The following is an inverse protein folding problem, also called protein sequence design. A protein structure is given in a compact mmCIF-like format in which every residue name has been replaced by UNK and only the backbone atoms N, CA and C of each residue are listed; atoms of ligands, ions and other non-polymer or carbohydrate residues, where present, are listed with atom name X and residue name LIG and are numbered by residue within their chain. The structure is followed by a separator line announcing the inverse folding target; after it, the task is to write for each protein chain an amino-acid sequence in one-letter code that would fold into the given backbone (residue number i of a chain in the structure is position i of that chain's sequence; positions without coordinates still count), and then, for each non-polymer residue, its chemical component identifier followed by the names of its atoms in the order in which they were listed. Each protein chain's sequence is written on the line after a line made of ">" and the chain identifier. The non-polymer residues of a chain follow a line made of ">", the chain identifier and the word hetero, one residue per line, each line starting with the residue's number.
data_IF_772445387142
#
_entry.id   IF_772445387142
#
_cell.length_a   1.000
_cell.length_b   1.000
_cell.length_c   1.000
_cell.angle_alpha   90.00
_cell.angle_beta   90.00
_cell.angle_gamma   90.00
#
_symmetry.space_group_name_H-M   'P 1'
#
loop_
_entity.id
_entity.type
_entity.pdbx_description
1 polymer ?
#
# COMPACT_ATOMS: atom_id res chain seq x y z
N UNK A 1 -29.71 -75.19 31.37
CA UNK A 1 -28.80 -75.12 32.67
C UNK A 1 -28.67 -73.16 31.60
N UNK A 2 -29.85 -72.87 32.19
CA UNK A 2 -29.33 -70.69 32.52
C UNK A 2 -29.88 -70.66 34.26
N UNK A 3 -29.43 -69.51 34.39
CA UNK A 3 -28.42 -68.38 34.13
C UNK A 3 -28.23 -67.36 35.61
N UNK A 4 -27.74 -66.38 35.41
CA UNK A 4 -27.07 -65.72 36.76
C UNK A 4 -25.58 -64.64 36.14
N UNK A 5 -26.58 -63.50 36.28
CA UNK A 5 -26.95 -62.11 37.17
C UNK A 5 -24.77 -62.18 38.43
N UNK A 6 -24.74 -60.97 38.61
CA UNK A 6 -25.02 -59.26 38.71
C UNK A 6 -23.47 -58.64 38.68
N UNK A 7 -24.05 -57.71 38.46
CA UNK A 7 -23.66 -56.21 38.67
C UNK A 7 -21.57 -56.06 39.68
N UNK A 8 -21.03 -55.11 39.28
CA UNK A 8 -21.29 -53.63 39.07
C UNK A 8 -19.88 -53.06 39.28
N UNK A 9 -19.42 -51.93 38.30
CA UNK A 9 -18.81 -50.70 39.03
C UNK A 9 -18.53 -49.56 37.89
N UNK A 10 -19.27 -48.50 38.46
CA UNK A 10 -19.36 -47.15 37.81
C UNK A 10 -17.08 -46.71 37.59
N UNK A 11 -17.26 -45.68 36.00
CA UNK A 11 -16.38 -44.67 36.03
C UNK A 11 -16.67 -43.88 35.44
N UNK A 12 -17.06 -42.43 36.08
CA UNK A 12 -16.81 -40.84 35.84
C UNK A 12 -16.36 -40.78 34.49
N UNK A 13 -17.73 -39.50 33.81
CA UNK A 13 -17.20 -39.10 33.11
C UNK A 13 -16.60 -37.83 33.73
N UNK A 14 -15.68 -37.00 32.64
CA UNK A 14 -15.24 -35.92 32.67
C UNK A 14 -15.29 -35.17 31.29
N UNK A 15 -15.47 -34.01 30.41
CA UNK A 15 -15.36 -34.04 29.38
C UNK A 15 -13.98 -33.41 29.14
N UNK A 16 -13.84 -33.92 28.04
CA UNK A 16 -12.69 -33.43 27.17
C UNK A 16 -12.59 -32.04 26.84
N UNK A 17 -11.65 -31.25 27.41
CA UNK A 17 -11.55 -29.83 26.42
C UNK A 17 -10.83 -29.80 25.13
N UNK A 18 -11.41 -29.90 24.05
CA UNK A 18 -10.81 -29.83 23.25
C UNK A 18 -10.11 -28.27 22.68
N UNK A 19 -8.37 -28.58 23.21
CA UNK A 19 -7.76 -27.48 22.62
C UNK A 19 -7.73 -27.03 21.02
N UNK A 20 -8.19 -26.82 20.53
CA UNK A 20 -7.72 -25.99 19.29
C UNK A 20 -7.01 -24.73 19.80
N UNK A 21 -5.26 -25.08 19.47
CA UNK A 21 -4.47 -23.99 19.26
C UNK A 21 -4.36 -23.54 17.72
N UNK A 22 -5.23 -22.57 17.71
CA UNK A 22 -4.86 -22.16 16.14
C UNK A 22 -3.18 -21.75 16.27
N UNK A 23 -2.28 -22.10 15.58
CA UNK A 23 -1.20 -21.06 15.24
C UNK A 23 -0.68 -19.92 15.34
N UNK A 24 -0.89 -18.78 16.33
CA UNK A 24 -1.00 -17.60 16.35
C UNK A 24 0.82 -17.59 15.71
N UNK A 25 0.31 -17.18 13.82
CA UNK A 25 1.27 -16.89 13.26
C UNK A 25 1.96 -15.80 13.40
N UNK A 26 3.22 -15.41 13.67
CA UNK A 26 3.66 -14.23 13.70
C UNK A 26 4.28 -13.85 12.11
N UNK A 27 2.95 -13.23 12.28
CA UNK A 27 3.26 -12.64 10.63
C UNK A 27 4.08 -11.47 11.16
N UNK A 28 5.25 -11.31 10.60
CA UNK A 28 5.94 -10.07 10.23
C UNK A 28 5.38 -9.52 8.57
N UNK A 29 4.66 -8.62 9.03
CA UNK A 29 3.98 -7.53 8.81
C UNK A 29 4.85 -6.76 7.87
N UNK A 30 5.54 -7.36 6.70
CA UNK A 30 6.27 -6.91 5.75
C UNK A 30 5.74 -5.29 5.43
N UNK A 31 6.19 -4.42 6.10
CA UNK A 31 5.83 -2.75 5.75
C UNK A 31 5.62 -2.86 4.40
N UNK A 32 4.52 -3.18 3.25
CA UNK A 32 4.48 -3.01 2.30
C UNK A 32 3.83 -1.48 1.84
N UNK A 33 4.52 -0.66 1.07
CA UNK A 33 3.48 0.62 0.85
C UNK A 33 2.44 0.09 0.40
N UNK A 34 1.50 0.70 0.89
CA UNK A 34 0.05 0.39 0.38
C UNK A 34 -0.01 1.26 -1.05
N UNK A 35 1.01 1.49 -2.28
CA UNK A 35 0.75 1.89 -3.75
C UNK A 35 0.62 1.17 -4.19
N UNK A 36 -0.96 1.25 -4.54
CA UNK A 36 -1.90 0.21 -5.58
C UNK A 36 -1.97 0.84 -6.81
N UNK A 37 -1.42 0.49 -7.77
CA UNK A 37 -1.63 1.15 -8.62
C UNK A 37 -3.33 0.66 -9.53
N UNK A 38 -4.12 1.52 -10.13
CA UNK A 38 -5.22 1.16 -11.14
C UNK A 38 -4.94 1.02 -12.25
N UNK A 39 -5.86 0.74 -12.82
CA UNK A 39 -6.28 0.33 -14.46
C UNK A 39 -6.72 1.42 -16.01
N UNK A 40 -6.98 2.58 -15.33
CA UNK A 40 -7.42 3.53 -15.84
C UNK A 40 -6.47 4.33 -16.51
N UNK A 41 -5.83 3.77 -16.68
CA UNK A 41 -4.01 4.18 -18.24
C UNK A 41 -4.19 3.03 -19.22
N UNK A 42 -5.03 1.91 -18.79
CA UNK A 42 -5.34 0.62 -19.81
C UNK A 42 -4.09 -0.19 -19.75
N UNK A 43 -3.37 0.02 -21.25
CA UNK A 43 -2.14 -1.00 -21.64
C UNK A 43 -1.25 0.06 -20.93
N UNK A 44 -1.13 0.94 -20.40
CA UNK A 44 0.35 1.89 -20.15
C UNK A 44 0.18 2.38 -18.52
N UNK A 45 -0.10 0.99 -18.08
CA UNK A 45 -0.39 0.85 -16.35
C UNK A 45 0.93 1.38 -15.88
N UNK A 46 0.63 1.76 -14.15
CA UNK A 46 2.24 2.16 -13.44
C UNK A 46 2.01 0.76 -13.07
N UNK A 47 3.72 0.36 -12.73
CA UNK A 47 3.85 -0.73 -11.85
C UNK A 47 4.58 0.12 -10.87
N UNK A 48 4.44 -1.03 -9.69
CA UNK A 48 5.50 -0.78 -8.69
C UNK A 48 6.25 -1.94 -8.21
N UNK A 49 7.47 -1.84 -8.44
CA UNK A 49 8.54 -2.80 -8.42
C UNK A 49 8.99 -2.55 -6.90
N UNK A 50 8.53 -3.60 -5.65
CA UNK A 50 9.22 -3.36 -4.58
C UNK A 50 10.68 -4.47 -4.32
N UNK A 51 11.59 -3.80 -4.04
CA UNK A 51 13.22 -4.01 -3.70
C UNK A 51 13.26 -3.89 -2.32
N UNK A 52 14.38 -4.76 -1.76
CA UNK A 52 14.94 -4.45 -0.42
C UNK A 52 15.30 -3.24 -0.10
N UNK A 53 15.55 -2.09 -0.83
CA UNK A 53 16.03 -0.84 -0.60
C UNK A 53 15.01 0.19 -0.69
N UNK A 54 14.10 0.25 -1.56
CA UNK A 54 13.51 0.93 -2.35
C UNK A 54 12.00 0.19 -2.77
N UNK A 55 11.14 1.40 -3.10
CA UNK A 55 9.81 0.71 -3.92
C UNK A 55 9.71 1.52 -5.12
N UNK A 56 10.17 0.81 -6.37
CA UNK A 56 10.18 1.60 -7.47
C UNK A 56 9.20 1.94 -8.26
N UNK A 57 8.44 3.69 -8.75
CA UNK A 57 7.25 3.35 -9.87
C UNK A 57 7.83 3.32 -10.76
N UNK A 58 7.17 2.51 -11.74
CA UNK A 58 7.45 2.53 -13.31
C UNK A 58 6.40 2.48 -14.35
N UNK A 59 6.33 2.37 -15.33
CA UNK A 59 5.42 2.29 -16.75
C UNK A 59 4.48 3.60 -16.91
N UNK A 60 3.43 3.67 -16.46
CA UNK A 60 3.21 4.93 -16.64
C UNK A 60 2.60 5.40 -18.52
N UNK A 61 1.79 6.51 -18.41
CA UNK A 61 1.52 7.10 -19.87
C UNK A 61 2.20 7.77 -20.08
N UNK A 62 2.74 8.49 -21.34
CA UNK A 62 3.98 9.30 -21.81
C UNK A 62 3.01 9.88 -22.67
N UNK A 63 2.83 11.27 -22.39
CA UNK A 63 2.28 12.49 -23.57
C UNK A 63 3.97 13.46 -23.29
N UNK A 64 3.86 13.24 -24.69
CA UNK A 64 5.85 14.66 -25.24
C UNK A 64 5.99 14.89 -23.24
N UNK A 65 6.73 15.66 -23.02
CA UNK A 65 7.15 15.92 -21.88
C UNK A 65 6.55 15.60 -20.19
N UNK A 66 5.50 14.65 -20.47
CA UNK A 66 4.66 14.34 -19.46
C UNK A 66 4.21 13.17 -19.50
N UNK A 67 5.00 12.46 -18.00
CA UNK A 67 4.14 11.01 -17.51
C UNK A 67 3.11 10.90 -16.55
N UNK A 68 2.27 10.33 -16.83
CA UNK A 68 0.96 9.63 -15.81
C UNK A 68 0.95 8.88 -15.23
N UNK A 69 0.62 8.73 -14.11
CA UNK A 69 0.57 7.49 -12.71
C UNK A 69 -0.63 7.72 -13.17
N UNK A 70 -1.58 6.34 -12.22
CA UNK A 70 -2.45 6.50 -11.60
C UNK A 70 -2.53 5.03 -10.64
N UNK A 71 -3.45 5.25 -9.16
CA UNK A 71 -3.16 5.10 -8.15
C UNK A 71 -4.49 4.86 -7.69
N UNK A 72 -5.02 3.18 -6.92
CA UNK A 72 -6.42 3.05 -6.50
C UNK A 72 -5.31 3.71 -4.82
N UNK A 73 -4.66 3.37 -4.63
CA UNK A 73 -3.87 4.21 -3.36
C UNK A 73 -2.28 4.14 -3.16
N UNK A 74 -2.43 5.19 -2.65
CA UNK A 74 -0.79 6.41 -2.50
C UNK A 74 -0.21 6.66 -1.73
N UNK A 75 0.41 5.39 -0.61
CA UNK A 75 0.77 5.49 0.87
C UNK A 75 2.34 5.01 1.22
N UNK A 76 3.00 6.11 1.70
CA UNK A 76 4.23 5.56 2.57
C UNK A 76 4.32 5.53 3.78
N UNK A 77 4.55 4.44 4.22
CA UNK A 77 4.81 4.31 5.56
C UNK A 77 6.07 5.16 5.91
N UNK A 78 6.31 4.75 7.63
CA UNK A 78 7.54 5.03 7.89
C UNK A 78 8.41 3.92 7.75
N UNK A 79 9.76 4.28 7.33
CA UNK A 79 11.08 3.51 6.94
C UNK A 79 11.11 3.29 5.12
N UNK A 80 10.06 3.34 4.87
CA UNK A 80 9.85 3.45 3.47
C UNK A 80 10.40 4.06 2.32
N UNK A 81 10.98 3.89 1.48
CA UNK A 81 11.89 4.79 0.40
C UNK A 81 11.06 4.72 -0.71
N UNK A 82 9.98 5.49 -1.21
CA UNK A 82 9.55 5.40 -2.75
C UNK A 82 10.12 7.04 -3.80
N UNK A 83 9.90 6.16 -5.10
CA UNK A 83 10.75 6.43 -5.99
C UNK A 83 10.49 6.55 -7.30
N UNK A 84 9.86 7.45 -7.78
CA UNK A 84 9.51 7.51 -9.17
C UNK A 84 10.65 7.37 -10.24
N UNK A 85 10.45 6.88 -11.80
CA UNK A 85 11.36 6.56 -12.17
C UNK A 85 11.49 7.98 -13.37
N UNK A 86 12.30 8.19 -13.68
CA UNK A 86 12.32 9.07 -14.56
C UNK A 86 12.73 9.21 -16.30
N UNK A 87 12.68 8.73 -16.95
CA UNK A 87 13.02 8.21 -17.97
C UNK A 87 13.28 9.60 -18.80
N UNK A 88 13.86 9.45 -19.75
CA UNK A 88 15.03 10.44 -20.57
C UNK A 88 13.35 11.13 -21.00
N UNK A 89 13.65 12.64 -21.56
CA UNK A 89 12.82 13.36 -22.02
C UNK A 89 11.79 13.78 -20.88
N UNK A 90 11.23 13.36 -19.77
CA UNK A 90 10.31 13.61 -19.22
C UNK A 90 10.58 15.15 -18.01
N UNK A 91 10.19 15.44 -17.74
CA UNK A 91 10.38 16.92 -17.43
C UNK A 91 8.92 16.97 -16.17
N UNK A 92 7.49 16.33 -16.16
CA UNK A 92 7.14 16.54 -15.42
C UNK A 92 6.24 14.61 -15.23
N UNK A 93 5.97 14.32 -13.82
CA UNK A 93 5.10 13.49 -13.47
C UNK A 93 3.93 13.78 -13.00
N UNK A 94 2.75 13.05 -13.73
CA UNK A 94 1.38 13.43 -13.02
C UNK A 94 0.96 12.32 -12.31
N UNK A 95 0.79 11.98 -10.87
CA UNK A 95 0.46 11.07 -10.27
C UNK A 95 -0.86 11.31 -9.40
N UNK A 96 -1.76 10.47 -9.78
CA UNK A 96 -3.25 10.83 -9.36
C UNK A 96 -3.41 9.74 -8.82
N UNK A 97 -4.41 9.69 -7.38
CA UNK A 97 -5.19 8.83 -6.55
C UNK A 97 -6.82 8.52 -7.06
N UNK A 98 -7.40 7.86 -7.50
CA UNK A 98 -8.40 7.46 -7.80
C UNK A 98 -9.39 7.02 -6.49
N UNK A 99 -8.88 6.19 -5.90
CA UNK A 99 -9.38 5.85 -4.65
C UNK A 99 -10.19 6.80 -3.67
N UNK A 100 -10.85 5.94 -2.76
CA UNK A 100 -11.28 7.22 -1.52
C UNK A 100 -10.80 7.35 -0.89
N UNK A 101 -9.32 7.02 -0.37
CA UNK A 101 -8.54 6.97 0.86
C UNK A 101 -7.78 8.28 0.62
N UNK A 102 -6.88 8.68 1.74
CA UNK A 102 -6.27 10.01 1.48
C UNK A 102 -4.75 9.35 1.46
N UNK A 103 -3.99 10.38 1.43
CA UNK A 103 -2.64 9.80 1.16
C UNK A 103 -1.65 10.08 2.45
N UNK A 104 -1.30 9.12 3.22
CA UNK A 104 -0.51 9.08 4.46
C UNK A 104 1.02 8.86 3.74
N UNK A 105 1.39 9.97 3.99
CA UNK A 105 3.16 10.25 3.58
C UNK A 105 4.04 10.35 5.06
N UNK A 106 4.69 9.25 5.27
CA UNK A 106 5.45 8.98 6.53
C UNK A 106 6.49 8.52 6.36
N UNK A 107 6.89 8.68 5.44
CA UNK A 107 8.61 7.87 4.39
C UNK A 107 9.27 9.34 3.56
N UNK A 108 10.24 8.04 2.63
CA UNK A 108 10.65 9.03 1.58
C UNK A 108 10.09 8.64 0.56
N UNK A 109 9.86 10.36 0.37
CA UNK A 109 9.45 10.52 -1.72
C UNK A 109 10.04 11.04 -2.59
N UNK A 110 10.34 10.63 -3.67
CA UNK A 110 11.64 11.09 -4.36
C UNK A 110 11.21 10.59 -5.62
N UNK A 111 11.96 11.28 -6.57
CA UNK A 111 12.06 11.06 -8.20
C UNK A 111 13.62 10.85 -8.66
N UNK A 112 13.99 9.73 -9.21
CA UNK A 112 14.61 9.13 -9.88
C UNK A 112 15.65 10.13 -11.21
N UNK A 113 15.43 11.47 -10.73
CA UNK A 113 16.08 12.73 -11.60
C UNK A 113 15.41 13.57 -11.64
N UNK A 114 15.31 15.18 -12.32
CA UNK A 114 15.38 16.17 -12.31
C UNK A 114 13.23 16.78 -12.21
N UNK A 115 12.44 15.39 -13.06
CA UNK A 115 11.36 15.73 -13.05
C UNK A 115 10.76 16.44 -11.89
N UNK A 116 9.83 17.23 -12.28
CA UNK A 116 8.46 17.37 -11.66
C UNK A 116 7.49 16.72 -11.25
N UNK A 117 7.25 16.40 -9.47
CA UNK A 117 6.11 15.96 -9.32
C UNK A 117 4.62 16.42 -8.95
N UNK A 118 3.88 16.12 -9.75
CA UNK A 118 2.30 16.82 -8.90
C UNK A 118 1.72 15.18 -8.73
N UNK A 119 1.27 15.16 -7.26
CA UNK A 119 0.79 14.42 -6.61
C UNK A 119 -0.58 14.63 -6.50
N UNK A 120 -2.11 13.99 -6.93
CA UNK A 120 -3.13 14.36 -6.78
C UNK A 120 -3.66 13.56 -6.06
N UNK A 121 -4.40 13.94 -5.06
CA UNK A 121 -5.61 13.40 -4.38
C UNK A 121 -6.86 13.96 -3.57
N UNK A 122 -7.82 13.76 -4.55
CA UNK A 122 -9.05 14.63 -4.11
C UNK A 122 -9.17 14.45 -2.65
N UNK A 123 -9.28 13.40 -2.01
CA UNK A 123 -9.63 12.83 -0.61
C UNK A 123 -8.85 13.26 0.31
N UNK A 124 -7.19 14.16 -0.12
CA UNK A 124 -6.39 14.67 0.73
C UNK A 124 -5.10 13.62 0.87
N UNK A 125 -4.17 14.79 1.59
CA UNK A 125 -2.60 14.53 1.41
C UNK A 125 -2.45 14.70 3.16
N UNK A 126 -1.81 13.90 3.60
CA UNK A 126 -1.11 14.07 4.80
C UNK A 126 0.31 13.90 4.67
N UNK A 127 1.31 14.51 5.40
CA UNK A 127 2.42 14.59 5.82
C UNK A 127 2.58 14.06 7.33
N UNK A 128 3.36 13.17 7.82
CA UNK A 128 3.94 12.26 8.76
C UNK A 128 5.17 13.27 9.44
N UNK A 129 5.85 13.19 10.62
CA UNK A 129 6.83 13.71 11.52
C UNK A 129 7.92 13.29 10.55
N UNK A 130 8.08 11.66 9.83
CA UNK A 130 8.97 10.95 9.06
C UNK A 130 9.32 11.76 8.04
N UNK A 131 8.30 11.72 7.45
CA UNK A 131 7.94 12.24 5.79
C UNK A 131 9.42 13.32 5.40
N UNK A 132 9.91 12.69 4.17
CA UNK A 132 11.13 13.53 3.27
C UNK A 132 10.63 13.34 1.82
N UNK A 133 10.78 14.57 1.15
CA UNK A 133 10.89 14.76 -0.07
C UNK A 133 11.98 15.21 -0.75
N UNK A 134 12.79 13.66 -1.42
CA UNK A 134 13.69 13.49 -2.71
C UNK A 134 13.79 14.24 -3.81
N UNK A 135 13.31 15.61 -4.30
CA UNK A 135 12.74 15.93 -5.62
C UNK A 135 13.81 17.06 -5.74
N UNK A 136 14.62 16.79 -6.62
CA UNK A 136 15.46 17.73 -7.13
C UNK A 136 14.58 18.70 -8.07
N UNK A 137 13.98 18.40 -8.81
CA UNK A 137 12.50 19.58 -9.33
C UNK A 137 11.32 20.01 -8.74
N UNK A 138 10.46 20.56 -8.68
CA UNK A 138 9.40 20.57 -8.14
C UNK A 138 8.32 20.03 -7.37
N UNK A 139 7.54 20.13 -6.29
CA UNK A 139 7.00 19.13 -5.61
C UNK A 139 5.64 19.77 -5.68
N UNK A 140 4.28 19.59 -5.93
CA UNK A 140 3.21 20.12 -5.89
C UNK A 140 2.39 19.26 -5.07
N UNK A 141 1.44 19.22 -4.35
CA UNK A 141 0.21 18.40 -3.59
C UNK A 141 -1.29 19.17 -4.42
N UNK A 142 -1.54 18.67 -5.21
CA UNK A 142 -3.16 18.99 -5.22
C UNK A 142 -4.19 17.98 -4.71
N UNK A 143 -5.52 18.31 -3.92
CA UNK A 143 -6.28 18.46 -3.36
C UNK A 143 -8.08 19.40 -3.95
N UNK A 144 -8.88 18.35 -3.81
CA UNK A 144 -9.65 18.80 -3.97
C UNK A 144 -10.40 19.88 -2.46
N UNK A 145 -10.57 21.26 -3.32
CA UNK A 145 -11.67 22.40 -2.29
C UNK A 145 -13.10 22.48 -2.48
N UNK A 146 -13.78 22.26 -1.75
CA UNK A 146 -15.30 22.32 -1.97
C UNK A 146 -15.59 23.77 -1.17
N UNK A 147 -16.03 24.70 -2.01
CA UNK A 147 -16.25 26.17 -2.20
C UNK A 147 -17.84 25.74 -1.72
N UNK A 148 -18.16 25.78 -0.42
CA UNK A 148 -19.83 25.71 -0.45
C UNK A 148 -20.94 26.55 -1.08
N UNK A 149 -21.22 25.96 -1.63
CA UNK A 149 -22.61 27.17 -1.81
C UNK A 149 -23.50 27.93 -1.22
#
# INVERSE_FOLDING_TARGET
>A
MAPGATASQAKLFRPDVVLNSKPSSLATETLVAQIIPDNTLGNEQSTVLNTQEQNRISGGAIQGPNLFHSFEEFNINTGQHVYFANPDHIETILSRVTGSNISEIDGLLGVDGTANLFLLNPNGISFGPNAQLDIRGSFTAILRTELGD
#
